data_IF_541627542115
#
_entry.id   IF_541627542115
#
_cell.length_a   1.000
_cell.length_b   1.000
_cell.length_c   1.000
_cell.angle_alpha   90.00
_cell.angle_beta   90.00
_cell.angle_gamma   90.00
#
_symmetry.space_group_name_H-M   'P 1'
#
loop_
_entity.id
_entity.type
_entity.pdbx_description
1 polymer ?
#
# COMPACT_ATOMS: atom_id res chain seq x y z
N UNK A 1 -14.71 7.89 10.06
CA UNK A 1 -13.48 8.19 11.35
C UNK A 1 -12.98 9.43 10.62
N UNK A 2 -12.49 10.66 11.00
CA UNK A 2 -11.51 11.73 10.73
C UNK A 2 -10.26 11.61 10.67
N UNK A 3 -9.65 10.87 10.03
CA UNK A 3 -8.14 11.22 10.27
C UNK A 3 -7.60 12.54 10.55
N UNK A 4 -6.96 13.31 11.35
CA UNK A 4 -6.22 14.36 11.46
C UNK A 4 -4.95 14.31 11.02
N UNK A 5 -4.19 15.14 10.36
CA UNK A 5 -2.88 15.28 10.37
C UNK A 5 -2.26 16.79 10.91
N UNK A 6 -1.11 16.64 11.57
CA UNK A 6 -0.25 17.52 12.17
C UNK A 6 0.86 17.36 11.82
N UNK A 7 2.08 18.49 11.43
CA UNK A 7 3.02 19.53 10.91
C UNK A 7 3.64 19.22 12.79
N UNK A 8 4.82 18.68 12.92
CA UNK A 8 5.51 19.08 13.95
C UNK A 8 6.68 19.88 13.79
N UNK A 9 6.77 21.46 14.84
CA UNK A 9 7.44 22.31 14.77
C UNK A 9 8.66 21.80 15.55
N UNK A 10 9.13 20.84 16.39
CA UNK A 10 10.64 20.47 16.49
C UNK A 10 10.23 18.68 16.52
N UNK A 11 11.86 18.17 16.62
CA UNK A 11 11.83 16.91 16.66
C UNK A 11 11.25 15.86 18.29
N UNK A 12 11.49 17.40 18.63
CA UNK A 12 10.66 17.31 20.30
C UNK A 12 9.38 16.51 20.65
N UNK A 13 8.78 17.53 19.33
CA UNK A 13 7.24 16.84 19.02
C UNK A 13 6.87 15.32 18.50
N UNK A 14 8.25 14.68 18.24
CA UNK A 14 7.82 13.20 17.48
C UNK A 14 8.05 11.82 18.24
N UNK A 15 7.34 10.81 18.83
CA UNK A 15 7.40 9.86 19.28
C UNK A 15 8.18 8.45 17.80
N UNK A 16 8.88 8.09 18.22
CA UNK A 16 9.67 6.91 17.66
C UNK A 16 9.23 5.76 17.85
N UNK A 17 8.55 5.09 17.67
CA UNK A 17 8.17 3.47 17.62
C UNK A 17 9.18 2.63 16.46
N UNK A 18 9.71 1.66 17.45
CA UNK A 18 10.76 0.39 16.69
C UNK A 18 9.60 -0.51 16.24
N UNK A 19 9.55 -1.38 15.19
CA UNK A 19 8.90 -2.31 14.93
C UNK A 19 9.64 -2.85 13.35
N UNK A 20 9.81 -4.50 13.65
CA UNK A 20 10.51 -5.27 12.45
C UNK A 20 11.40 -4.21 12.04
N UNK A 21 12.59 -3.54 12.50
CA UNK A 21 13.52 -3.04 11.42
C UNK A 21 13.49 -1.54 10.45
N UNK A 22 11.97 -1.00 11.41
CA UNK A 22 11.90 -0.19 10.81
C UNK A 22 11.54 1.06 12.08
N UNK A 23 11.79 2.43 12.32
CA UNK A 23 11.18 3.45 12.85
C UNK A 23 9.85 4.40 12.47
N UNK A 24 9.24 4.20 13.12
CA UNK A 24 7.70 4.38 12.77
C UNK A 24 7.69 5.76 14.00
N UNK A 25 8.03 7.11 13.16
CA UNK A 25 7.97 8.80 13.86
C UNK A 25 6.06 9.12 13.38
N UNK A 26 5.97 9.88 14.76
CA UNK A 26 4.46 10.03 14.52
C UNK A 26 4.42 11.67 15.37
N UNK A 27 3.61 12.00 15.10
CA UNK A 27 2.85 13.27 16.26
C UNK A 27 2.47 12.91 17.67
N UNK A 28 3.20 13.76 18.79
CA UNK A 28 2.70 13.21 20.40
C UNK A 28 1.28 12.87 20.71
N UNK A 29 0.50 14.26 20.14
CA UNK A 29 -0.79 14.33 20.18
C UNK A 29 -1.48 13.68 19.39
N UNK A 30 -0.93 13.04 18.33
CA UNK A 30 -1.64 12.26 17.20
C UNK A 30 -0.91 10.95 16.37
N UNK A 31 -0.59 9.72 17.81
CA UNK A 31 0.50 8.78 17.60
C UNK A 31 0.11 7.61 16.54
N UNK A 32 -1.36 7.89 16.12
CA UNK A 32 -1.73 6.99 15.34
C UNK A 32 -2.23 7.61 13.91
N UNK A 33 -2.15 8.65 13.66
CA UNK A 33 -2.13 9.68 12.19
C UNK A 33 -1.39 9.85 11.78
N UNK A 34 -1.06 9.77 10.57
CA UNK A 34 0.09 10.04 9.99
C UNK A 34 1.68 9.93 10.15
N UNK A 35 1.51 8.66 10.59
CA UNK A 35 2.99 7.99 10.63
C UNK A 35 3.86 7.66 9.53
N UNK A 36 4.71 8.45 9.26
CA UNK A 36 6.15 7.84 8.67
C UNK A 36 7.07 6.70 9.34
N UNK A 37 7.07 6.04 8.09
CA UNK A 37 8.18 4.99 8.32
C UNK A 37 9.04 4.81 7.65
N UNK A 38 10.31 4.70 8.29
CA UNK A 38 12.02 5.15 7.82
C UNK A 38 12.54 3.83 7.92
N UNK A 39 13.58 3.12 7.23
CA UNK A 39 14.86 1.89 7.71
C UNK A 39 15.23 2.74 9.10
N UNK A 40 15.80 1.69 9.66
CA UNK A 40 16.85 1.90 11.22
C UNK A 40 17.90 2.19 11.04
N UNK A 41 18.65 2.02 9.43
CA UNK A 41 19.61 2.42 8.88
C UNK A 41 19.54 3.77 8.49
N UNK A 42 18.64 4.31 7.73
CA UNK A 42 18.41 5.22 7.07
C UNK A 42 18.40 6.58 8.82
N UNK A 43 17.57 6.34 9.52
CA UNK A 43 17.62 7.60 10.44
C UNK A 43 18.62 7.42 11.33
N UNK A 44 19.11 6.63 11.54
CA UNK A 44 20.75 6.44 12.05
C UNK A 44 21.73 7.70 11.70
N UNK A 45 21.45 7.84 10.40
CA UNK A 45 21.93 9.14 9.45
C UNK A 45 21.38 10.54 9.55
N UNK A 46 20.45 10.32 10.17
CA UNK A 46 19.49 11.86 10.25
C UNK A 46 19.71 12.69 10.93
N UNK A 47 20.24 13.79 10.85
CA UNK A 47 20.25 14.87 12.00
C UNK A 47 18.39 15.35 12.41
N UNK A 48 18.85 15.63 13.91
CA UNK A 48 17.40 15.71 14.24
C UNK A 48 16.38 16.81 13.08
N UNK A 49 17.14 17.92 12.59
CA UNK A 49 16.41 18.91 11.79
C UNK A 49 16.03 18.19 10.11
N UNK A 50 16.86 17.28 10.24
CA UNK A 50 16.35 16.03 8.94
C UNK A 50 15.27 15.61 8.92
N UNK A 51 14.78 14.54 10.46
CA UNK A 51 14.12 14.01 10.80
C UNK A 51 13.35 14.73 10.70
N UNK A 52 12.84 15.60 11.41
CA UNK A 52 11.69 16.82 11.77
C UNK A 52 11.07 17.00 9.89
N UNK A 53 12.49 17.50 9.27
CA UNK A 53 11.75 17.58 7.63
C UNK A 53 11.20 16.44 6.50
N UNK A 54 11.87 15.14 6.96
CA UNK A 54 11.57 14.01 6.14
C UNK A 54 9.53 13.56 6.76
N UNK A 55 9.33 14.13 8.34
CA UNK A 55 7.96 13.96 8.48
C UNK A 55 7.49 14.58 8.48
N UNK A 56 7.34 15.94 8.46
CA UNK A 56 6.65 17.08 7.52
C UNK A 56 6.18 17.27 6.36
N UNK A 57 7.29 16.92 5.45
CA UNK A 57 7.05 16.57 3.82
C UNK A 57 6.23 15.46 4.09
N UNK A 58 6.14 14.06 4.80
CA UNK A 58 5.77 13.11 4.63
C UNK A 58 3.75 13.82 4.78
N UNK A 59 3.72 14.42 6.21
CA UNK A 59 2.72 15.10 6.25
C UNK A 59 2.01 15.74 5.46
N UNK A 60 2.57 16.81 4.60
CA UNK A 60 2.71 17.33 3.76
C UNK A 60 2.39 16.46 2.56
N UNK A 61 2.66 15.74 2.16
CA UNK A 61 2.09 14.58 0.58
C UNK A 61 0.90 14.30 1.07
N UNK A 62 0.62 13.55 2.49
CA UNK A 62 -0.66 12.89 3.08
C UNK A 62 -1.71 14.13 2.80
N UNK A 63 -1.24 14.90 3.10
CA UNK A 63 -2.41 16.11 3.23
C UNK A 63 -2.54 17.11 1.45
N UNK A 64 -1.90 16.66 0.79
CA UNK A 64 -1.71 16.93 -0.82
C UNK A 64 -2.44 16.02 -1.66
N UNK A 65 -2.34 14.92 -1.22
CA UNK A 65 -3.21 13.65 -1.16
C UNK A 65 -4.48 13.32 -0.97
N UNK A 66 -4.69 14.07 0.19
CA UNK A 66 -6.25 13.70 0.43
C UNK A 66 -7.16 15.03 -0.17
N UNK A 67 -6.19 16.02 -0.80
CA UNK A 67 -7.10 17.27 -1.66
C UNK A 67 -6.85 16.98 -3.23
N UNK A 68 -6.14 15.57 -3.36
CA UNK A 68 -6.24 15.18 -4.81
C UNK A 68 -7.30 14.71 -4.96
N UNK A 69 -7.45 15.57 -6.48
CA UNK A 69 -9.02 14.40 -6.98
C UNK A 69 -8.77 13.14 -7.67
N UNK A 70 -7.45 12.94 -7.74
CA UNK A 70 -6.45 12.04 -8.59
C UNK A 70 -5.91 11.40 -8.02
N UNK A 71 -5.71 9.65 -8.65
CA UNK A 71 -4.09 9.27 -8.40
C UNK A 71 -3.93 8.95 -9.19
N UNK A 72 -1.92 8.99 -9.09
CA UNK A 72 -1.63 8.29 -10.42
C UNK A 72 -1.45 7.13 -10.78
N UNK A 73 -2.09 6.80 -12.22
CA UNK A 73 -2.01 5.26 -12.81
C UNK A 73 -0.59 5.40 -13.52
N UNK A 74 -0.32 4.44 -13.94
CA UNK A 74 0.60 3.76 -15.27
C UNK A 74 -0.23 3.72 -15.93
N UNK A 75 0.44 4.24 -17.27
CA UNK A 75 -0.49 3.89 -18.89
C UNK A 75 -0.45 2.19 -18.98
N UNK A 76 -1.51 2.18 -19.89
CA UNK A 76 -1.52 0.43 -20.31
C UNK A 76 -0.12 0.25 -21.07
N UNK A 77 0.43 -0.89 -21.09
CA UNK A 77 1.55 -1.62 -21.56
C UNK A 77 3.02 -0.99 -20.74
N UNK A 78 3.24 0.32 -19.68
CA UNK A 78 3.71 0.97 -18.86
C UNK A 78 3.67 -0.01 -17.57
N UNK A 79 5.18 -0.71 -17.16
CA UNK A 79 5.32 -1.11 -15.98
C UNK A 79 4.55 -0.08 -14.41
N UNK A 80 3.96 -0.87 -14.11
CA UNK A 80 3.25 -0.82 -12.68
C UNK A 80 4.23 -0.62 -11.66
N UNK A 81 5.50 -1.61 -11.54
CA UNK A 81 6.01 -2.17 -10.29
C UNK A 81 7.85 -2.12 -11.08
N UNK A 82 8.65 -1.55 -9.90
CA UNK A 82 10.09 -1.90 -10.64
C UNK A 82 10.58 -2.75 -9.39
N UNK A 83 11.69 -3.54 -9.98
CA UNK A 83 12.82 -4.24 -9.18
C UNK A 83 13.72 -2.83 -8.81
N UNK A 84 13.84 -2.79 -7.19
CA UNK A 84 15.21 -1.42 -6.72
C UNK A 84 16.30 -2.20 -6.76
N UNK A 85 17.36 -1.56 -7.15
CA UNK A 85 18.65 -2.12 -7.85
C UNK A 85 19.47 -2.71 -6.57
N UNK A 86 19.26 -1.66 -5.16
CA UNK A 86 19.90 -2.13 -4.23
C UNK A 86 19.70 -3.27 -3.29
N UNK A 87 18.28 -3.26 -3.21
CA UNK A 87 17.35 -4.04 -2.46
C UNK A 87 17.10 -5.08 -3.24
N UNK A 88 16.56 -5.11 -4.36
CA UNK A 88 15.94 -6.76 -4.93
C UNK A 88 14.62 -6.41 -5.29
N UNK A 89 14.41 -5.76 -4.20
CA UNK A 89 12.83 -5.77 -3.94
C UNK A 89 12.01 -4.95 -4.76
N UNK A 90 10.77 -5.72 -5.00
CA UNK A 90 9.29 -4.85 -5.94
C UNK A 90 9.03 -3.18 -5.29
N UNK A 91 9.36 -2.63 -6.02
CA UNK A 91 8.58 -1.00 -5.59
C UNK A 91 7.64 -0.21 -6.37
N UNK A 92 6.31 0.25 -6.15
CA UNK A 92 5.24 0.49 -7.11
C UNK A 92 5.80 2.04 -7.75
N UNK A 93 5.59 2.19 -9.20
CA UNK A 93 5.92 3.61 -10.13
C UNK A 93 4.44 3.98 -9.68
N UNK A 94 3.35 3.78 -9.28
CA UNK A 94 1.97 4.97 -9.20
C UNK A 94 1.24 4.45 -7.76
N UNK A 95 0.18 5.04 -7.82
CA UNK A 95 -0.95 4.86 -6.32
C UNK A 95 -2.05 4.03 -6.92
N UNK A 96 -2.24 3.29 -8.26
CA UNK A 96 -3.22 2.52 -8.78
C UNK A 96 -2.15 1.17 -9.04
N UNK A 97 -2.66 0.06 -8.50
CA UNK A 97 -2.06 -1.33 -8.74
C UNK A 97 -3.54 -2.43 -9.29
N UNK A 98 -3.14 -2.24 -10.38
CA UNK A 98 -3.66 -3.60 -11.28
C UNK A 98 -3.41 -4.86 -11.38
N UNK A 99 -4.00 -5.78 -10.54
CA UNK A 99 -3.35 -6.97 -10.55
C UNK A 99 -4.43 -8.51 -10.62
N UNK A 100 -3.91 -9.39 -10.54
CA UNK A 100 -5.16 -10.38 -11.13
C UNK A 100 -4.57 -11.36 -9.86
N UNK A 101 -4.76 -11.97 -8.96
CA UNK A 101 -4.82 -13.41 -8.34
C UNK A 101 -5.01 -14.57 -8.60
N UNK A 102 -4.22 -15.13 -9.00
CA UNK A 102 -4.63 -17.00 -9.23
C UNK A 102 -4.05 -17.71 -8.34
N UNK A 103 -4.51 -18.53 -8.72
CA UNK A 103 -3.94 -20.17 -7.88
C UNK A 103 -3.18 -20.78 -8.34
N UNK A 104 -1.67 -21.00 -8.11
CA UNK A 104 -0.83 -21.52 -8.62
C UNK A 104 -1.07 -23.17 -7.92
N UNK A 105 -0.83 -24.31 -8.53
CA UNK A 105 -0.93 -25.52 -8.15
C UNK A 105 0.34 -25.85 -7.92
N UNK A 106 0.46 -26.64 -6.86
CA UNK A 106 2.26 -27.41 -6.49
C UNK A 106 1.75 -29.10 -6.91
N UNK A 107 2.44 -29.79 -8.09
CA UNK A 107 2.26 -30.75 -7.87
C UNK A 107 3.06 -31.53 -6.77
N UNK A 108 2.69 -32.87 -6.85
CA UNK A 108 2.77 -33.75 -5.51
C UNK A 108 2.18 -33.32 -3.92
N UNK A 109 0.70 -33.77 -3.49
CA UNK A 109 0.21 -33.53 -2.63
C UNK A 109 0.64 -32.09 -1.25
N UNK A 110 1.27 -31.15 -1.94
CA UNK A 110 1.15 -29.49 -1.79
C UNK A 110 -0.09 -28.74 -1.71
N UNK A 111 -0.48 -27.80 -1.19
CA UNK A 111 -1.74 -26.91 -1.29
C UNK A 111 -0.88 -26.16 -1.87
N UNK A 112 -1.60 -25.82 -3.15
CA UNK A 112 -1.00 -25.12 -4.29
C UNK A 112 -0.83 -23.02 -3.78
N UNK A 113 0.13 -22.38 -4.29
CA UNK A 113 0.05 -21.45 -3.22
C UNK A 113 -0.30 -19.98 -4.29
N UNK A 114 -1.26 -19.04 -3.29
CA UNK A 114 -1.45 -17.71 -3.94
C UNK A 114 -0.52 -17.15 -4.95
N UNK A 115 -1.03 -16.94 -6.18
CA UNK A 115 0.60 -16.00 -6.85
C UNK A 115 -0.69 -14.71 -7.64
N UNK A 116 0.29 -13.46 -7.29
CA UNK A 116 -0.56 -12.51 -8.10
C UNK A 116 0.36 -11.67 -8.93
N UNK A 117 -0.57 -11.78 -10.31
CA UNK A 117 -0.21 -11.63 -11.49
C UNK A 117 0.17 -9.55 -11.72
N UNK A 118 1.15 -9.24 -11.67
CA UNK A 118 1.09 -7.86 -12.30
C UNK A 118 1.67 -7.54 -13.17
N UNK A 119 1.27 -7.00 -14.27
CA UNK A 119 1.64 -7.02 -15.86
C UNK A 119 2.57 -8.29 -16.43
N UNK A 120 3.27 -8.27 -16.51
CA UNK A 120 3.75 -9.56 -17.04
C UNK A 120 4.95 -10.38 -15.56
N UNK A 121 5.03 -9.53 -14.95
CA UNK A 121 5.24 -10.71 -13.38
C UNK A 121 4.73 -11.25 -12.31
N UNK A 122 5.38 -12.30 -12.20
CA UNK A 122 4.32 -13.45 -10.93
C UNK A 122 4.84 -12.52 -9.60
N UNK A 123 4.41 -12.67 -9.06
CA UNK A 123 4.73 -12.34 -7.45
C UNK A 123 3.88 -13.67 -6.54
N UNK A 124 4.59 -13.97 -5.73
CA UNK A 124 4.45 -15.05 -4.75
C UNK A 124 3.73 -13.99 -3.28
N UNK A 125 2.66 -14.65 -3.28
CA UNK A 125 1.95 -13.93 -1.85
C UNK A 125 2.77 -12.84 -0.60
N UNK A 126 4.60 -13.53 -0.45
CA UNK A 126 5.25 -13.21 -0.08
C UNK A 126 5.24 -11.58 -0.37
N UNK A 127 6.11 -12.23 -1.53
CA UNK A 127 6.55 -10.82 -2.70
C UNK A 127 5.28 -9.62 -3.03
N UNK A 128 4.07 -9.86 -3.05
CA UNK A 128 3.25 -8.93 -3.33
C UNK A 128 2.67 -8.43 -1.41
N UNK A 129 2.79 -9.17 -0.89
CA UNK A 129 3.03 -8.20 0.58
C UNK A 129 4.01 -7.38 0.95
N UNK A 130 5.31 -7.83 0.57
CA UNK A 130 6.39 -6.92 0.71
C UNK A 130 6.05 -5.78 -0.28
N UNK A 131 6.01 -5.67 -1.70
CA UNK A 131 5.58 -4.70 -2.53
C UNK A 131 4.35 -3.94 -1.94
N UNK A 132 3.40 -4.19 -0.93
CA UNK A 132 2.41 -3.13 -0.97
C UNK A 132 2.84 -2.65 0.79
N UNK A 133 3.77 -3.33 1.42
CA UNK A 133 4.39 -2.71 2.62
C UNK A 133 5.16 -1.52 2.49
N UNK A 134 5.73 -1.17 0.82
CA UNK A 134 6.64 0.06 0.88
C UNK A 134 5.41 1.53 0.62
N UNK A 135 3.52 1.13 1.14
CA UNK A 135 2.81 2.25 1.49
C UNK A 135 2.27 1.91 2.83
N UNK A 136 3.12 1.32 3.80
CA UNK A 136 3.40 1.97 4.59
C UNK A 136 2.44 3.56 5.45
N UNK A 137 1.33 3.35 6.12
CA UNK A 137 0.51 4.22 6.74
C UNK A 137 -0.06 4.94 5.68
N UNK A 138 -0.35 4.21 4.53
CA UNK A 138 -1.68 4.91 3.32
C UNK A 138 -2.68 3.46 3.86
N UNK A 139 -3.84 4.05 3.30
CA UNK A 139 -5.15 3.35 3.08
C UNK A 139 -4.94 2.64 1.79
N UNK A 140 -5.47 1.51 1.54
CA UNK A 140 -5.82 0.72 0.21
C UNK A 140 -6.92 0.34 -0.06
N UNK A 141 -7.52 0.36 -1.17
CA UNK A 141 -9.33 0.08 -1.58
C UNK A 141 -8.76 -1.18 -2.49
N UNK A 142 -9.25 -2.23 -2.16
CA UNK A 142 -9.42 -3.67 -3.14
C UNK A 142 -11.16 -3.79 -3.69
N UNK A 143 -10.90 -3.80 -5.20
CA UNK A 143 -11.87 -4.22 -5.81
C UNK A 143 -11.93 -4.89 -6.63
N UNK A 144 -13.14 -6.35 -6.62
CA UNK A 144 -12.79 -7.56 -7.61
C UNK A 144 -13.93 -7.39 -8.43
N UNK A 145 -12.78 -7.52 -9.73
CA UNK A 145 -13.86 -7.61 -11.13
C UNK A 145 -13.20 -8.64 -11.74
N UNK A 146 -13.67 -8.80 -13.14
CA UNK A 146 -13.22 -9.59 -14.41
C UNK A 146 -11.57 -8.93 -14.58
N UNK A 147 -10.83 -9.95 -15.11
CA UNK A 147 -9.29 -9.19 -15.15
C UNK A 147 -9.21 -7.73 -16.98
N UNK A 148 -10.53 -8.20 -17.74
CA UNK A 148 -11.05 -7.24 -18.80
C UNK A 148 -11.17 -6.22 -18.90
N UNK A 149 -11.55 -5.81 -16.99
CA UNK A 149 -11.52 -4.70 -16.77
C UNK A 149 -11.03 -3.92 -15.54
N UNK A 150 -9.95 -3.91 -15.45
CA UNK A 150 -9.22 -3.75 -14.85
C UNK A 150 -8.54 -1.98 -15.20
N UNK A 151 -8.14 -2.02 -16.15
CA UNK A 151 -8.35 -0.53 -17.45
C UNK A 151 -8.86 0.27 -17.24
N UNK A 152 -10.34 -0.33 -17.44
CA UNK A 152 -11.48 0.38 -17.28
C UNK A 152 -12.64 -0.15 -16.23
N UNK A 153 -12.33 0.12 -15.07
CA UNK A 153 -12.76 0.05 -13.44
C UNK A 153 -14.70 0.40 -13.12
N UNK A 154 -15.89 -0.56 -13.96
CA UNK A 154 -17.15 0.10 -13.66
C UNK A 154 -17.20 0.44 -12.44
N UNK A 155 -18.37 1.72 -12.16
CA UNK A 155 -18.61 2.63 -11.26
C UNK A 155 -19.05 1.31 -10.09
N UNK A 156 -18.90 1.40 -8.73
CA UNK A 156 -18.96 0.40 -7.72
C UNK A 156 -20.42 1.41 -6.91
N UNK A 157 -21.74 0.46 -7.00
CA UNK A 157 -22.80 0.87 -6.23
C UNK A 157 -23.00 0.38 -4.90
N UNK A 158 -23.37 1.68 -4.13
CA UNK A 158 -22.90 1.18 -2.68
C UNK A 158 -24.32 0.33 -1.63
N UNK A 159 -24.29 -0.65 -1.77
CA UNK A 159 -25.25 -1.52 -1.38
C UNK A 159 -25.60 -1.97 0.14
N UNK A 160 -26.25 -1.77 0.53
CA UNK A 160 -26.35 -2.15 2.29
C UNK A 160 -26.10 -3.88 2.48
N UNK A 161 -25.34 -4.27 3.10
CA UNK A 161 -25.85 -5.70 3.25
C UNK A 161 -27.12 -5.97 3.34
N UNK A 162 -27.78 -5.49 4.35
CA UNK A 162 -29.29 -5.48 4.51
C UNK A 162 -30.20 -6.00 3.36
N UNK A 163 -29.34 -5.68 2.09
CA UNK A 163 -30.12 -5.63 0.66
C UNK A 163 -29.47 -7.28 -0.51
N UNK A 164 -28.50 -7.50 0.07
CA UNK A 164 -27.89 -8.65 -0.75
C UNK A 164 -28.24 -9.35 0.25
N UNK A 165 -29.63 -10.44 -0.47
CA UNK A 165 -29.19 -12.02 -0.75
C UNK A 165 -27.68 -12.73 -0.49
N UNK A 166 -27.89 -13.43 0.39
CA UNK A 166 -26.06 -14.41 0.64
C UNK A 166 -25.97 -14.72 -1.10
N UNK A 167 -24.68 -14.48 -1.57
CA UNK A 167 -24.68 -15.02 -2.96
C UNK A 167 -24.30 -16.71 -3.00
N UNK A 168 -25.15 -17.38 -3.17
CA UNK A 168 -24.90 -18.68 -3.67
C UNK A 168 -23.34 -19.09 -4.56
N UNK A 169 -22.42 -18.97 -3.69
CA UNK A 169 -21.41 -18.98 -4.60
C UNK A 169 -20.88 -20.39 -4.69
N UNK A 170 -21.18 -21.19 -4.42
CA UNK A 170 -21.44 -22.68 -4.94
C UNK A 170 -22.28 -23.38 -6.00
N UNK A 171 -22.68 -22.77 -7.28
CA UNK A 171 -22.88 -23.46 -8.48
C UNK A 171 -22.65 -25.16 -8.07
N UNK A 172 -23.41 -26.41 -7.83
CA UNK A 172 -22.95 -27.26 -7.77
C UNK A 172 -22.22 -27.88 -8.98
N UNK A 173 -20.81 -28.55 -8.78
CA UNK A 173 -20.35 -29.17 -9.75
C UNK A 173 -19.85 -30.34 -9.68
#
# INVERSE_FOLDING_TARGET
MKIEYKFALSASELVARRKNGKVLLSHKLLPEDGVLALDEADISTLSEGQILEAFNNYIRNIQDAVNSTQLREMPEGEAQIEKDSETGDWCLLGDVLRSVVTWQESGDDSPGEMVVRVDDNYLTGKEFLALIADKEGWGMRIEFMHPNRLLNPPESDLETPEDSEPADLFGSF
#
